data_IF_638838764039
#
_entry.id   IF_638838764039
#
_cell.length_a   1.000
_cell.length_b   1.000
_cell.length_c   1.000
_cell.angle_alpha   90.00
_cell.angle_beta   90.00
_cell.angle_gamma   90.00
#
_symmetry.space_group_name_H-M   'P 1'
#
loop_
_entity.id
_entity.type
_entity.pdbx_description
1 polymer ?
#
# COMPACT_ATOMS: atom_id res chain seq x y z
N UNK A 1 -12.91 -7.78 -18.70
CA UNK A 1 -11.74 -8.56 -18.52
C UNK A 1 -10.62 -7.55 -18.58
N UNK A 2 -10.23 -6.47 -17.69
CA UNK A 2 -9.17 -5.68 -17.61
C UNK A 2 -8.59 -4.69 -16.54
N UNK A 3 -9.10 -5.63 -15.13
CA UNK A 3 -8.97 -4.98 -13.77
C UNK A 3 -7.05 -5.72 -13.46
N UNK A 4 -6.54 -6.77 -14.22
CA UNK A 4 -5.44 -7.33 -13.29
C UNK A 4 -4.43 -6.86 -13.61
N UNK A 5 -3.95 -5.66 -14.39
CA UNK A 5 -2.86 -5.14 -14.96
C UNK A 5 -2.15 -4.44 -13.84
N UNK A 6 -3.16 -3.27 -13.22
CA UNK A 6 -2.80 -2.16 -12.92
C UNK A 6 -2.62 -2.38 -11.56
N UNK A 7 -3.23 -3.53 -10.54
CA UNK A 7 -2.97 -3.87 -9.18
C UNK A 7 -1.45 -3.68 -8.95
N UNK A 8 -0.87 -5.12 -10.08
CA UNK A 8 0.33 -5.74 -10.11
C UNK A 8 1.52 -4.27 -9.87
N UNK A 9 1.07 -3.37 -10.31
CA UNK A 9 1.93 -2.01 -9.85
C UNK A 9 2.48 -1.65 -8.63
N UNK A 10 1.09 -1.57 -7.90
CA UNK A 10 1.68 -1.18 -6.45
C UNK A 10 1.98 -2.39 -5.73
N UNK A 11 2.00 -3.62 -5.76
CA UNK A 11 2.63 -4.42 -5.18
C UNK A 11 4.01 -4.41 -5.46
N UNK A 12 4.23 -4.13 -7.10
CA UNK A 12 5.40 -4.38 -7.46
C UNK A 12 6.22 -3.10 -6.63
N UNK A 13 6.18 -2.00 -6.64
CA UNK A 13 6.63 -0.65 -6.02
C UNK A 13 6.73 -1.13 -4.64
N UNK A 14 5.75 -1.52 -3.89
CA UNK A 14 6.56 -1.96 -2.45
C UNK A 14 7.57 -2.81 -2.36
N UNK A 15 7.56 -4.25 -3.11
CA UNK A 15 7.84 -5.24 -3.12
C UNK A 15 9.37 -5.00 -3.85
N UNK A 16 9.85 -4.03 -4.56
CA UNK A 16 10.79 -3.18 -5.35
C UNK A 16 11.20 -2.60 -4.47
N UNK A 17 10.85 -1.59 -3.38
CA UNK A 17 10.93 -1.07 -2.71
C UNK A 17 11.92 -2.05 -1.07
N UNK A 18 11.44 -2.83 -1.21
CA UNK A 18 11.72 -3.93 -0.15
C UNK A 18 12.92 -4.51 -0.27
N UNK A 19 12.81 -4.79 -1.72
CA UNK A 19 13.63 -5.70 -2.53
C UNK A 19 15.21 -4.33 -2.39
N UNK A 20 15.10 -3.42 -2.96
CA UNK A 20 16.32 -2.48 -3.04
C UNK A 20 16.89 -2.20 -1.77
N UNK A 21 16.09 -2.71 -0.39
CA UNK A 21 16.91 -2.06 0.96
C UNK A 21 15.95 -1.72 1.29
N UNK A 22 15.41 -1.26 2.07
CA UNK A 22 14.94 -0.26 3.14
C UNK A 22 15.70 -0.22 4.66
N UNK A 23 15.64 1.24 4.83
CA UNK A 23 16.37 2.11 6.01
C UNK A 23 15.02 2.78 6.56
N UNK A 24 15.28 2.67 8.31
CA UNK A 24 14.04 3.47 8.61
C UNK A 24 13.92 4.23 7.79
N UNK A 25 15.00 5.47 7.85
CA UNK A 25 14.50 6.54 6.45
C UNK A 25 13.77 6.48 5.60
N UNK A 26 14.18 5.31 4.47
CA UNK A 26 13.41 5.89 3.46
C UNK A 26 11.73 4.96 4.10
N UNK A 27 11.42 4.03 4.67
CA UNK A 27 10.56 3.60 5.31
C UNK A 27 9.31 4.60 5.83
N UNK A 28 10.03 5.49 6.55
CA UNK A 28 9.05 6.98 7.23
C UNK A 28 8.97 7.96 5.60
N UNK A 29 9.85 7.84 5.04
CA UNK A 29 9.99 8.80 3.66
C UNK A 29 8.80 8.12 2.91
N UNK A 30 8.87 6.82 2.78
CA UNK A 30 8.28 5.71 1.59
C UNK A 30 6.54 6.26 1.81
N UNK A 31 6.13 6.90 0.30
CA UNK A 31 4.93 7.08 -0.51
C UNK A 31 4.78 6.68 -1.47
N UNK A 32 3.89 5.83 -1.72
CA UNK A 32 2.70 5.30 -2.78
C UNK A 32 2.70 6.41 -3.82
N UNK A 33 2.97 6.05 -4.98
CA UNK A 33 2.94 7.16 -6.31
C UNK A 33 1.06 7.50 -6.34
N UNK A 34 1.60 8.70 -6.91
CA UNK A 34 -0.04 9.81 -7.10
C UNK A 34 -1.07 8.68 -7.51
N UNK A 35 -0.58 7.88 -8.39
CA UNK A 35 -1.33 6.63 -9.04
C UNK A 35 -1.86 5.77 -8.63
N UNK A 36 -0.90 4.83 -7.63
CA UNK A 36 -1.10 3.97 -6.70
C UNK A 36 -2.35 4.43 -5.53
N UNK A 37 -1.95 6.09 -5.27
CA UNK A 37 -3.30 6.19 -3.99
C UNK A 37 -4.47 6.89 -4.64
N UNK A 38 -4.76 7.61 -5.92
CA UNK A 38 -5.99 7.54 -6.46
C UNK A 38 -6.44 6.31 -7.04
N UNK A 39 -5.97 4.90 -7.30
CA UNK A 39 -6.41 3.48 -7.25
C UNK A 39 -7.34 3.37 -6.31
N UNK A 40 -6.44 3.42 -5.30
CA UNK A 40 -6.63 2.83 -3.70
C UNK A 40 -8.31 3.58 -3.77
N UNK A 41 -7.60 5.13 -3.01
CA UNK A 41 -9.51 5.68 -3.10
C UNK A 41 -10.55 5.46 -3.78
N UNK A 42 -10.42 4.97 -5.32
CA UNK A 42 -11.21 4.64 -6.20
C UNK A 42 -11.83 3.22 -5.58
N UNK A 43 -10.52 2.29 -5.51
CA UNK A 43 -11.38 0.94 -4.93
C UNK A 43 -12.06 1.15 -3.55
N UNK A 44 -11.74 2.06 -2.67
CA UNK A 44 -11.83 2.38 -1.35
C UNK A 44 -13.61 2.81 -1.38
N UNK A 45 -13.77 3.56 -2.40
CA UNK A 45 -14.95 4.40 -2.98
C UNK A 45 -15.74 3.61 -3.34
N UNK A 46 -15.40 2.64 -4.40
CA UNK A 46 -16.16 1.72 -4.98
C UNK A 46 -16.59 0.55 -4.22
N UNK A 47 -15.62 0.20 -3.38
CA UNK A 47 -16.53 -0.60 -2.22
C UNK A 47 -17.33 -0.06 -1.29
N UNK A 48 -17.40 0.97 -0.92
CA UNK A 48 -18.28 2.05 -0.47
C UNK A 48 -19.80 2.04 -0.90
N UNK A 49 -19.52 2.14 -1.94
CA UNK A 49 -20.70 2.71 -2.83
C UNK A 49 -21.75 1.81 -3.17
N UNK A 50 -20.81 0.86 -4.23
CA UNK A 50 -21.81 -0.54 -5.24
C UNK A 50 -21.43 -1.50 -4.70
N UNK A 51 -20.61 -2.06 -3.13
CA UNK A 51 -20.49 -3.29 -3.24
C UNK A 51 -19.62 -3.76 -3.74
N UNK A 52 -18.58 -4.17 -3.68
CA UNK A 52 -17.39 -4.54 -3.89
C UNK A 52 -17.79 -6.65 -4.01
N UNK A 53 -17.49 -7.17 -5.52
CA UNK A 53 -18.14 -8.63 -5.18
C UNK A 53 -17.00 -8.84 -5.43
N UNK A 54 -16.56 -10.15 -4.59
CA UNK A 54 -15.65 -10.86 -3.75
C UNK A 54 -14.28 -10.45 -3.70
N UNK A 55 -13.62 -10.90 -5.35
CA UNK A 55 -12.23 -10.76 -5.80
C UNK A 55 -11.90 -8.84 -5.69
N UNK A 56 -12.81 -8.00 -5.93
CA UNK A 56 -12.27 -6.72 -5.83
C UNK A 56 -12.15 -6.40 -4.18
N UNK A 57 -13.21 -6.89 -3.33
CA UNK A 57 -13.14 -7.49 -1.88
C UNK A 57 -12.30 -7.47 -1.12
N UNK A 58 -11.43 -9.09 -1.71
CA UNK A 58 -10.45 -9.28 -1.33
C UNK A 58 -9.15 -8.42 -1.64
N UNK A 59 -9.17 -7.74 -2.73
CA UNK A 59 -7.99 -7.05 -3.30
C UNK A 59 -8.22 -5.79 -2.12
N UNK A 60 -9.14 -5.17 -1.50
CA UNK A 60 -8.94 -3.97 -0.90
C UNK A 60 -8.82 -4.09 0.36
N UNK A 61 -8.82 -5.66 0.85
CA UNK A 61 -8.64 -5.95 2.19
C UNK A 61 -6.99 -6.41 2.38
N UNK A 62 -6.14 -7.15 1.32
CA UNK A 62 -5.18 -6.85 0.80
C UNK A 62 -4.47 -5.57 1.45
N UNK A 63 -5.00 -4.22 0.65
CA UNK A 63 -4.22 -3.14 0.52
C UNK A 63 -4.79 -2.30 1.71
N UNK A 64 -5.51 -2.59 2.61
CA UNK A 64 -5.70 -1.95 4.11
C UNK A 64 -5.08 -2.72 4.88
N UNK A 65 -4.67 -3.92 4.76
CA UNK A 65 -3.99 -5.02 5.28
C UNK A 65 -2.17 -4.12 5.21
N UNK A 66 -2.16 -4.01 3.73
CA UNK A 66 -0.57 -3.76 3.68
C UNK A 66 -0.23 -1.88 3.98
N UNK A 67 -1.35 -1.23 3.78
CA UNK A 67 -1.63 -0.01 4.50
C UNK A 67 -1.45 0.36 5.81
N UNK A 68 -2.02 -0.93 6.31
CA UNK A 68 -1.71 -1.03 8.25
C UNK A 68 -0.64 -1.45 8.64
N UNK A 69 0.19 -2.38 7.94
CA UNK A 69 1.81 -2.77 7.88
C UNK A 69 2.43 -1.53 7.58
N UNK A 70 2.35 -0.68 6.65
CA UNK A 70 3.07 0.14 6.28
C UNK A 70 2.74 1.47 7.58
N UNK A 71 2.08 1.62 7.83
CA UNK A 71 1.80 2.96 9.61
C UNK A 71 2.58 1.85 10.61
N UNK A 72 2.55 0.88 10.83
CA UNK A 72 3.55 0.10 11.82
C UNK A 72 4.64 0.05 11.59
N UNK A 73 5.05 -0.10 10.18
CA UNK A 73 6.19 -0.47 10.39
C UNK A 73 7.34 1.13 10.26
N UNK A 74 6.37 2.34 9.59
CA UNK A 74 6.52 4.07 10.25
C UNK A 74 6.97 4.10 11.32
N UNK A 75 5.96 3.48 11.76
CA UNK A 75 5.97 3.84 13.82
C UNK A 75 7.75 3.45 14.33
N UNK A 76 7.29 2.20 13.87
CA UNK A 76 9.16 1.12 14.37
C UNK A 76 10.02 2.07 14.01
N UNK A 77 10.31 2.75 12.82
CA UNK A 77 11.09 2.93 11.89
C UNK A 77 11.39 4.37 12.87
N UNK A 78 10.64 5.37 12.99
CA UNK A 78 10.49 6.65 13.90
C UNK A 78 11.37 5.99 14.99
N UNK A 79 10.60 5.05 15.84
CA UNK A 79 11.41 4.72 17.29
C UNK A 79 12.90 4.27 16.70
N UNK A 80 13.26 3.89 15.24
CA UNK A 80 14.91 3.52 14.94
C UNK A 80 15.69 4.77 14.73
N UNK A 81 15.03 5.75 14.33
CA UNK A 81 15.38 6.97 14.34
C UNK A 81 15.98 7.75 15.69
N UNK A 82 14.95 7.74 16.48
CA UNK A 82 14.91 8.48 17.78
C UNK A 82 15.51 7.98 18.59
N UNK A 83 16.36 6.55 19.06
CA UNK A 83 16.89 5.75 19.63
C UNK A 83 18.06 5.93 19.08
N UNK A 84 18.41 6.81 18.57
CA UNK A 84 20.10 7.00 18.30
C UNK A 84 20.07 8.76 18.73
#
# INVERSE_FOLDING_TARGET
MTTSVNTAKVYDEIIEFIAAGTTPQSVIDFKLSDAAKDRLEDLVYRAKTEGLTGSDQLELDHFLTLEHIMRLAKARANQYINLK
#
